data_IF_763036623996
#
_entry.id   IF_763036623996
#
_cell.length_a   1.000
_cell.length_b   1.000
_cell.length_c   1.000
_cell.angle_alpha   90.00
_cell.angle_beta   90.00
_cell.angle_gamma   90.00
#
_symmetry.space_group_name_H-M   'P 1'
#
loop_
_entity.id
_entity.type
_entity.pdbx_description
1 polymer ?
#
# COMPACT_ATOMS: atom_id res chain seq x y z
N UNK A 1 -24.61 -7.48 -9.31
CA UNK A 1 -23.44 -8.27 -9.29
C UNK A 1 -23.43 -8.34 -7.79
N UNK A 2 -23.67 -9.60 -6.99
CA UNK A 2 -24.20 -9.56 -5.99
C UNK A 2 -22.61 -9.65 -4.61
N UNK A 3 -22.41 -8.71 -3.91
CA UNK A 3 -21.34 -8.28 -3.43
C UNK A 3 -21.02 -9.77 -2.08
N UNK A 4 -19.82 -10.36 -2.57
CA UNK A 4 -18.52 -10.62 -1.69
C UNK A 4 -18.53 -8.97 -1.21
N UNK A 5 -18.42 -9.15 0.70
CA UNK A 5 -18.17 -7.91 1.30
C UNK A 5 -16.91 -7.60 1.13
N UNK A 6 -16.34 -7.09 -0.01
CA UNK A 6 -14.66 -7.58 -0.77
C UNK A 6 -13.62 -7.13 0.50
N UNK A 7 -13.00 -7.81 1.02
CA UNK A 7 -12.33 -7.64 2.51
C UNK A 7 -11.44 -6.49 2.14
N UNK A 8 -11.60 -4.99 2.83
CA UNK A 8 -10.50 -4.28 2.40
C UNK A 8 -9.71 -3.75 3.41
N UNK A 9 -8.16 -4.33 2.68
CA UNK A 9 -7.35 -4.48 3.21
C UNK A 9 -6.43 -3.08 3.55
N UNK A 10 -6.07 -2.19 4.16
CA UNK A 10 -4.69 -1.71 4.04
C UNK A 10 -3.35 -1.90 4.18
N UNK A 11 -2.68 -1.99 2.96
CA UNK A 11 -1.22 -2.60 3.48
C UNK A 11 -0.14 -1.31 3.42
N UNK A 12 0.54 -1.48 4.54
CA UNK A 12 2.29 -1.15 5.16
C UNK A 12 2.68 -0.94 3.96
N UNK A 13 3.89 0.20 5.03
CA UNK A 13 5.00 0.45 4.18
C UNK A 13 6.10 -1.04 4.24
N UNK A 14 5.76 -1.61 5.30
CA UNK A 14 6.60 -2.93 5.88
C UNK A 14 5.96 -4.09 4.79
N UNK A 15 4.64 -4.28 4.59
CA UNK A 15 4.45 -5.19 3.67
C UNK A 15 4.80 -5.25 1.75
N UNK A 16 4.85 -4.37 1.33
CA UNK A 16 4.88 -3.30 -0.02
C UNK A 16 6.65 -3.39 -0.09
N UNK A 17 7.43 -3.27 0.78
CA UNK A 17 8.66 -3.46 1.09
C UNK A 17 9.49 -4.55 0.37
N UNK A 18 9.03 -5.83 0.86
CA UNK A 18 9.52 -6.86 -0.25
C UNK A 18 8.77 -7.51 -1.16
N UNK A 19 9.69 -7.04 -2.57
CA UNK A 19 8.89 -7.67 -3.93
C UNK A 19 8.58 -8.53 -3.77
N UNK A 20 8.47 -9.82 -3.45
CA UNK A 20 7.99 -11.12 -3.22
C UNK A 20 6.74 -10.99 -2.61
N UNK A 21 6.41 -10.29 -1.30
CA UNK A 21 5.55 -10.29 -0.66
C UNK A 21 4.53 -9.37 -1.67
N UNK A 22 5.08 -8.68 -2.16
CA UNK A 22 4.09 -7.18 -2.97
C UNK A 22 3.78 -8.30 -4.09
N UNK A 23 4.47 -8.99 -4.71
CA UNK A 23 3.72 -9.76 -6.10
C UNK A 23 2.64 -10.40 -5.42
N UNK A 24 2.88 -11.45 -4.75
CA UNK A 24 1.59 -12.47 -4.07
C UNK A 24 0.14 -11.55 -3.43
N UNK A 25 0.44 -10.81 -2.91
CA UNK A 25 -0.79 -9.65 -2.78
C UNK A 25 -1.18 -8.71 -3.61
N UNK A 26 -0.34 -8.16 -4.58
CA UNK A 26 -1.17 -7.76 -5.63
C UNK A 26 -1.80 -8.65 -6.74
N UNK A 27 -0.67 -9.91 -7.27
CA UNK A 27 -1.95 -11.09 -7.32
C UNK A 27 -2.95 -11.72 -6.92
N UNK A 28 -3.19 -11.55 -5.60
CA UNK A 28 -4.32 -11.97 -4.69
C UNK A 28 -5.51 -10.44 -4.91
N UNK A 29 -4.85 -9.75 -4.97
CA UNK A 29 -5.76 -8.24 -4.68
C UNK A 29 -6.74 -8.58 -6.58
N UNK A 30 -5.52 -8.44 -7.54
CA UNK A 30 -6.24 -8.97 -8.96
C UNK A 30 -7.01 -9.68 -9.17
N UNK A 31 -7.06 -10.97 -8.93
CA UNK A 31 -7.55 -12.34 -8.55
C UNK A 31 -8.98 -12.00 -7.70
N UNK A 32 -9.27 -10.69 -6.99
CA UNK A 32 -10.56 -10.67 -6.94
C UNK A 32 -10.74 -11.15 -5.05
N UNK A 33 -9.39 -11.52 -4.23
CA UNK A 33 -9.97 -11.82 -3.34
C UNK A 33 -9.89 -11.14 -2.25
N UNK A 34 -9.31 -9.96 -2.21
CA UNK A 34 -9.56 -8.63 -1.30
C UNK A 34 -9.57 -7.09 -2.06
N UNK A 35 -9.80 -6.16 -1.70
CA UNK A 35 -9.17 -5.27 -1.60
C UNK A 35 -7.86 -4.50 -1.51
N UNK A 36 -7.32 -4.15 -2.22
CA UNK A 36 -6.09 -3.50 -1.27
C UNK A 36 -5.91 -2.28 -1.81
N UNK A 37 -5.74 -1.28 -0.51
CA UNK A 37 -5.59 0.12 -0.19
C UNK A 37 -4.04 0.24 0.28
N UNK A 38 -3.77 1.88 0.26
CA UNK A 38 -2.76 2.53 0.40
C UNK A 38 -2.87 3.56 0.44
N UNK A 39 -1.91 4.32 1.13
CA UNK A 39 -1.90 6.16 0.88
C UNK A 39 -0.46 6.50 0.41
N UNK A 40 -0.45 7.78 -0.75
CA UNK A 40 0.64 8.29 -1.29
C UNK A 40 1.63 8.23 -0.17
N UNK A 41 1.44 8.11 1.55
CA UNK A 41 2.38 8.38 2.39
C UNK A 41 3.13 7.04 2.28
N UNK A 42 2.24 5.94 1.92
CA UNK A 42 2.97 4.81 2.53
C UNK A 42 3.58 4.73 1.24
N UNK A 43 3.06 5.00 -0.36
CA UNK A 43 4.27 4.61 -1.20
C UNK A 43 5.45 5.49 -1.03
N UNK A 44 5.75 6.60 -0.49
CA UNK A 44 6.95 7.67 -0.42
C UNK A 44 7.41 6.59 0.93
N UNK A 45 6.94 6.24 2.18
CA UNK A 45 7.64 5.30 2.91
C UNK A 45 8.41 4.41 2.45
N UNK A 46 7.91 3.56 1.42
CA UNK A 46 8.56 2.04 1.30
C UNK A 46 9.66 2.54 0.12
N UNK A 47 9.47 3.15 -0.64
CA UNK A 47 10.20 3.85 -1.59
C UNK A 47 11.26 4.32 -0.93
N UNK A 48 11.64 5.55 -0.07
CA UNK A 48 12.40 5.73 0.69
C UNK A 48 12.75 4.75 1.34
N UNK A 49 12.89 3.35 2.04
CA UNK A 49 13.24 2.27 2.64
C UNK A 49 14.04 2.10 1.95
N UNK A 50 13.48 1.75 0.84
CA UNK A 50 14.21 0.31 -0.79
C UNK A 50 15.47 1.53 -1.33
N UNK A 51 15.24 2.77 -1.50
CA UNK A 51 16.39 3.34 -1.55
C UNK A 51 17.53 3.61 -0.81
N UNK A 52 17.41 3.35 0.41
CA UNK A 52 18.10 3.50 1.17
C UNK A 52 18.82 2.15 2.14
N UNK A 53 18.04 1.02 1.71
CA UNK A 53 18.34 -0.22 2.16
C UNK A 53 19.32 -0.78 0.37
N UNK A 54 18.81 -0.27 -0.82
CA UNK A 54 19.05 -0.99 -1.62
C UNK A 54 19.49 0.64 -2.77
N UNK A 55 20.59 1.24 -2.43
CA UNK A 55 21.14 2.53 -3.71
C UNK A 55 21.17 2.00 -5.20
N UNK A 56 21.06 0.98 -5.64
CA UNK A 56 21.35 0.42 -7.00
C UNK A 56 19.84 0.48 -7.37
N UNK A 57 19.22 0.72 -6.88
CA UNK A 57 17.40 0.47 -7.02
C UNK A 57 16.84 1.88 -7.23
N UNK A 58 17.83 3.10 -7.11
CA UNK A 58 17.06 4.39 -6.56
C UNK A 58 16.78 4.63 -8.59
N UNK A 59 15.30 5.85 -8.72
CA UNK A 59 14.97 6.04 -9.68
C UNK A 59 14.85 4.86 -10.35
N UNK A 60 14.15 3.32 -9.97
CA UNK A 60 13.35 2.39 -10.66
C UNK A 60 12.50 1.98 -9.78
N UNK A 61 12.34 2.26 -8.96
CA UNK A 61 10.81 1.72 -8.49
C UNK A 61 9.79 2.94 -8.52
N UNK A 62 10.26 4.49 -9.19
CA UNK A 62 8.56 4.60 -9.85
C UNK A 62 7.87 3.64 -11.16
N UNK A 63 8.78 3.07 -11.65
CA UNK A 63 7.92 1.99 -12.45
C UNK A 63 7.32 1.17 -11.51
N UNK A 64 7.86 0.31 -10.91
CA UNK A 64 7.15 -0.78 -10.11
C UNK A 64 5.70 -0.40 -9.30
N UNK A 65 5.95 1.33 -8.72
CA UNK A 65 4.77 1.89 -7.88
C UNK A 65 3.60 1.90 -9.34
N UNK A 66 4.08 2.36 -10.22
CA UNK A 66 2.83 3.02 -11.13
C UNK A 66 2.33 1.38 -11.78
N UNK A 67 3.10 0.54 -11.99
CA UNK A 67 2.47 -0.66 -12.62
C UNK A 67 1.33 -1.38 -10.79
N UNK A 68 1.48 -1.19 -9.80
CA UNK A 68 0.87 -1.41 -8.68
C UNK A 68 -0.49 -0.42 -8.84
N UNK A 69 -0.44 0.82 -9.30
CA UNK A 69 -1.22 1.44 -9.46
C UNK A 69 -1.99 1.33 -10.32
N UNK A 70 -1.83 0.67 -11.43
CA UNK A 70 -2.12 -0.26 -12.89
C UNK A 70 -2.68 -1.24 -12.57
N UNK A 71 -2.61 -1.99 -11.69
CA UNK A 71 -3.00 -3.03 -11.38
C UNK A 71 -4.04 -3.30 -10.35
N UNK A 72 -4.78 -2.05 -9.73
CA UNK A 72 -5.63 -1.79 -8.54
C UNK A 72 -5.98 -0.93 -9.25
N UNK A 73 -6.63 0.00 -9.89
CA UNK A 73 -7.93 1.06 -10.06
C UNK A 73 -7.78 2.45 -8.48
N UNK A 74 -8.81 0.99 -7.70
CA UNK A 74 -9.19 1.93 -6.83
C UNK A 74 -8.37 1.78 -5.37
N UNK A 75 -7.14 1.50 -5.71
CA UNK A 75 -6.10 1.63 -4.59
C UNK A 75 -6.31 2.95 -3.50
N UNK A 76 -6.40 3.84 -3.48
CA UNK A 76 -5.90 5.02 -3.28
C UNK A 76 -6.91 5.57 -1.77
N UNK A 77 -6.30 5.70 -1.06
CA UNK A 77 -6.61 6.08 0.20
C UNK A 77 -6.79 7.40 0.57
N UNK A 78 -7.15 8.42 0.21
CA UNK A 78 -7.17 9.87 0.05
C UNK A 78 -6.52 10.13 1.42
N UNK A 79 -5.94 11.58 1.52
CA UNK A 79 -5.59 12.14 3.18
C UNK A 79 -6.14 12.47 3.63
N UNK A 80 -7.70 13.19 3.12
CA UNK A 80 -8.98 13.68 3.85
C UNK A 80 -9.66 12.78 4.63
N UNK A 81 -9.39 11.43 3.79
CA UNK A 81 -10.24 10.40 4.86
C UNK A 81 -9.50 10.03 5.68
N UNK A 82 -7.91 9.79 6.22
CA UNK A 82 -7.62 9.41 7.41
C UNK A 82 -6.90 10.33 8.34
N UNK A 83 -6.63 11.75 7.74
CA UNK A 83 -5.86 13.12 8.85
C UNK A 83 -7.06 13.13 9.72
N UNK A 84 -7.90 13.27 10.20
CA UNK A 84 -8.61 13.66 10.99
C UNK A 84 -9.56 12.48 12.05
N UNK A 85 -8.63 11.10 11.72
CA UNK A 85 -8.80 9.95 12.40
C UNK A 85 -7.43 9.97 13.99
N UNK A 86 -6.34 10.97 12.56
CA UNK A 86 -4.74 11.56 13.57
C UNK A 86 -5.00 11.88 14.84
N UNK A 87 -4.93 11.33 15.95
CA UNK A 87 -5.42 12.22 17.34
C UNK A 87 -6.48 11.56 17.90
N UNK A 88 -7.14 10.39 17.26
CA UNK A 88 -8.36 10.09 17.77
C UNK A 88 -8.50 8.91 19.04
N UNK A 89 -7.28 8.30 18.58
CA UNK A 89 -6.89 7.73 19.46
C UNK A 89 -5.42 7.59 20.31
N UNK A 90 -5.64 7.65 21.89
CA UNK A 90 -4.77 7.66 22.66
C UNK A 90 -4.30 6.54 22.69
N UNK A 91 -3.00 6.28 22.10
CA UNK A 91 -2.37 4.75 22.52
C UNK A 91 -1.87 5.20 24.36
N UNK A 92 -2.60 4.20 24.76
CA UNK A 92 -2.47 4.12 26.46
C UNK A 92 -1.23 3.22 26.40
N UNK A 93 0.16 3.91 26.06
CA UNK A 93 1.45 3.22 26.15
C UNK A 93 1.96 3.72 27.72
N UNK A 94 2.11 2.32 28.33
CA UNK A 94 3.44 2.43 29.55
C UNK A 94 4.83 2.33 28.65
#
# INVERSE_FOLDING_TARGET
MAGYARYTALLDACVLFPLATTDALMSLATAGFFAAKWTQMIETEWIASLEEQRPELKGKLQFCRDCMRDAIPDWEVPEAAWTPLIGSFTLTRP
#
